data_IF_706301748927
#
_entry.id   IF_706301748927
#
_cell.length_a   1.000
_cell.length_b   1.000
_cell.length_c   1.000
_cell.angle_alpha   90.00
_cell.angle_beta   90.00
_cell.angle_gamma   90.00
#
_symmetry.space_group_name_H-M   'P 1'
#
loop_
_entity.id
_entity.type
_entity.pdbx_description
1 polymer ?
#
# COMPACT_ATOMS: atom_id res chain seq x y z
N UNK A 1 0.93 -67.96 36.62
CA UNK A 1 1.05 -66.43 37.29
C UNK A 1 0.63 -65.17 37.08
N UNK A 2 -0.60 -65.15 37.23
CA UNK A 2 -1.69 -64.40 36.87
C UNK A 2 -0.95 -63.02 37.09
N UNK A 3 -0.65 -62.13 36.00
CA UNK A 3 -0.65 -60.94 36.45
C UNK A 3 -1.74 -60.00 36.81
N UNK A 4 -1.82 -59.30 38.24
CA UNK A 4 -2.93 -58.89 38.64
C UNK A 4 -3.05 -57.33 37.72
N UNK A 5 -3.69 -57.28 36.98
CA UNK A 5 -3.61 -55.49 36.34
C UNK A 5 -3.94 -54.71 37.38
N UNK A 6 -3.66 -53.93 38.44
CA UNK A 6 -4.21 -52.92 38.95
C UNK A 6 -5.43 -51.96 38.18
N UNK A 7 -6.64 -52.30 38.42
CA UNK A 7 -7.64 -51.64 38.07
C UNK A 7 -7.71 -50.29 38.51
N UNK A 8 -7.10 -48.90 37.54
CA UNK A 8 -7.21 -47.56 38.27
C UNK A 8 -8.69 -47.27 38.11
N UNK A 9 -9.37 -47.96 39.35
CA UNK A 9 -10.52 -47.54 39.54
C UNK A 9 -11.04 -45.63 39.37
N UNK A 10 -11.97 -45.75 38.66
CA UNK A 10 -12.33 -44.18 38.60
C UNK A 10 -13.32 -44.17 40.02
N UNK A 11 -13.16 -43.10 40.50
CA UNK A 11 -13.81 -42.45 41.60
C UNK A 11 -15.56 -42.48 41.37
N UNK A 12 -16.00 -43.13 41.89
CA UNK A 12 -17.95 -43.14 41.62
C UNK A 12 -17.92 -42.16 42.52
N UNK A 13 -18.29 -40.59 42.23
CA UNK A 13 -19.03 -40.23 43.26
C UNK A 13 -18.71 -38.48 43.20
N UNK A 14 -17.47 -38.52 42.88
CA UNK A 14 -17.05 -36.70 42.75
C UNK A 14 -16.62 -36.02 40.98
N UNK A 15 -17.50 -35.07 41.69
CA UNK A 15 -17.47 -33.90 40.08
C UNK A 15 -16.41 -33.13 40.33
N UNK A 16 -15.76 -32.91 39.50
CA UNK A 16 -14.16 -32.30 39.37
C UNK A 16 -14.82 -30.93 38.86
N UNK A 17 -14.38 -29.94 39.54
CA UNK A 17 -14.75 -28.20 39.35
C UNK A 17 -13.89 -27.88 38.47
N UNK A 18 -14.53 -26.76 37.99
CA UNK A 18 -13.97 -25.53 36.66
C UNK A 18 -13.34 -26.60 35.59
N UNK A 19 -14.08 -27.29 35.15
CA UNK A 19 -14.07 -28.17 34.01
C UNK A 19 -14.77 -27.40 32.76
N UNK A 20 -13.73 -27.59 31.45
CA UNK A 20 -14.43 -26.91 30.13
C UNK A 20 -15.85 -28.00 30.45
N UNK A 21 -16.53 -27.73 29.31
CA UNK A 21 -18.15 -28.58 28.99
C UNK A 21 -17.54 -30.00 28.53
N UNK A 22 -16.76 -29.95 27.47
CA UNK A 22 -16.01 -31.01 26.69
C UNK A 22 -15.43 -31.99 27.85
N UNK A 23 -14.59 -31.57 28.62
CA UNK A 23 -13.91 -32.10 29.59
C UNK A 23 -15.29 -33.28 30.66
N UNK A 24 -15.60 -32.06 30.95
CA UNK A 24 -16.88 -32.92 31.80
C UNK A 24 -17.89 -33.74 31.03
N UNK A 25 -18.30 -33.75 29.78
CA UNK A 25 -18.96 -34.60 29.13
C UNK A 25 -17.80 -35.91 28.89
N UNK A 26 -16.62 -35.81 28.70
CA UNK A 26 -16.11 -37.00 28.41
C UNK A 26 -15.81 -37.98 29.49
N UNK A 27 -15.57 -36.94 30.59
CA UNK A 27 -15.07 -37.77 31.98
C UNK A 27 -16.66 -38.17 32.42
N UNK A 28 -17.76 -37.87 31.86
CA UNK A 28 -18.85 -38.62 32.41
C UNK A 28 -18.94 -39.99 31.39
N UNK A 29 -18.63 -39.88 30.55
CA UNK A 29 -18.98 -41.34 29.86
C UNK A 29 -17.37 -41.91 30.10
N UNK A 30 -16.77 -41.91 30.55
CA UNK A 30 -15.83 -42.44 31.13
C UNK A 30 -16.08 -43.25 32.38
N UNK A 31 -17.22 -42.45 33.29
CA UNK A 31 -17.48 -42.74 34.77
C UNK A 31 -18.82 -44.00 34.19
N UNK A 32 -19.60 -43.23 32.96
CA UNK A 32 -20.90 -44.12 32.65
C UNK A 32 -20.51 -45.77 32.49
N UNK A 33 -19.16 -45.87 31.82
CA UNK A 33 -18.80 -46.92 30.94
C UNK A 33 -18.49 -47.95 31.96
N UNK A 34 -17.99 -47.52 33.17
CA UNK A 34 -17.27 -48.16 34.00
C UNK A 34 -18.73 -48.83 35.00
N UNK A 35 -19.75 -48.20 35.21
CA UNK A 35 -20.76 -48.67 35.61
C UNK A 35 -21.69 -49.16 34.95
N UNK A 36 -21.55 -49.06 33.86
CA UNK A 36 -21.94 -50.23 32.90
C UNK A 36 -21.33 -51.77 33.15
N UNK A 37 -20.04 -51.54 32.60
CA UNK A 37 -19.22 -53.06 32.82
C UNK A 37 -19.84 -53.63 34.27
N UNK A 38 -19.46 -52.67 35.29
CA UNK A 38 -19.59 -53.35 36.55
C UNK A 38 -20.45 -54.11 36.70
N UNK A 39 -21.88 -53.75 36.08
CA UNK A 39 -23.51 -54.47 36.06
C UNK A 39 -22.85 -55.45 35.37
N UNK A 40 -22.14 -55.60 33.97
CA UNK A 40 -22.39 -57.16 33.70
C UNK A 40 -22.38 -56.59 32.40
N UNK A 41 -22.38 -55.99 31.66
CA UNK A 41 -22.43 -55.56 30.44
C UNK A 41 -21.17 -55.83 29.28
N UNK A 42 -21.24 -56.40 28.29
CA UNK A 42 -19.69 -56.54 27.66
C UNK A 42 -19.41 -54.98 27.50
N UNK A 43 -18.09 -55.04 26.64
CA UNK A 43 -17.99 -54.03 25.87
C UNK A 43 -18.18 -53.43 25.24
N UNK A 44 -19.20 -54.03 23.77
CA UNK A 44 -19.30 -53.66 22.75
C UNK A 44 -20.83 -52.77 22.97
N UNK A 45 -21.64 -53.47 23.93
CA UNK A 45 -22.98 -53.43 24.57
C UNK A 45 -22.86 -52.24 25.23
N UNK A 46 -21.76 -51.93 26.27
CA UNK A 46 -21.74 -50.46 26.96
C UNK A 46 -21.11 -49.21 26.19
N UNK A 47 -20.35 -49.46 24.82
CA UNK A 47 -19.80 -48.64 24.35
C UNK A 47 -21.15 -48.26 23.14
N UNK A 48 -22.25 -49.12 22.73
CA UNK A 48 -23.11 -48.89 21.99
C UNK A 48 -24.38 -48.47 22.66
N UNK A 49 -24.74 -48.22 23.44
CA UNK A 49 -25.27 -47.76 24.40
C UNK A 49 -24.84 -46.13 25.04
N UNK A 50 -23.62 -45.72 24.98
CA UNK A 50 -22.86 -44.27 25.03
C UNK A 50 -23.03 -43.65 23.66
N UNK A 51 -23.11 -44.33 22.62
CA UNK A 51 -23.18 -44.10 21.49
C UNK A 51 -21.92 -43.69 21.32
N UNK A 52 -20.64 -43.71 21.71
CA UNK A 52 -19.50 -43.53 21.41
C UNK A 52 -18.70 -44.87 20.69
N UNK A 53 -17.82 -44.05 19.42
CA UNK A 53 -16.68 -45.03 18.89
C UNK A 53 -15.92 -45.56 20.03
N UNK A 54 -15.24 -46.80 19.46
CA UNK A 54 -14.40 -47.34 20.15
C UNK A 54 -13.21 -46.67 20.33
N UNK A 55 -12.69 -46.24 19.09
CA UNK A 55 -11.30 -45.63 19.28
C UNK A 55 -11.53 -44.43 19.61
N UNK A 56 -12.19 -43.34 19.66
CA UNK A 56 -13.00 -42.70 20.48
C UNK A 56 -12.93 -42.44 22.23
N UNK A 57 -13.17 -43.50 22.84
CA UNK A 57 -13.04 -44.09 24.18
C UNK A 57 -12.18 -44.04 24.37
N UNK A 58 -11.28 -44.96 23.99
CA UNK A 58 -10.05 -45.01 24.25
C UNK A 58 -8.78 -44.39 23.72
N UNK A 59 -9.11 -43.36 23.13
CA UNK A 59 -8.18 -41.77 22.75
C UNK A 59 -8.19 -41.02 23.99
N UNK A 60 -10.09 -41.39 24.73
CA UNK A 60 -10.23 -39.86 25.90
C UNK A 60 -9.45 -40.92 27.11
N UNK A 61 -9.38 -42.25 27.45
CA UNK A 61 -9.31 -43.35 28.53
C UNK A 61 -7.89 -42.81 28.64
N UNK A 62 -6.78 -42.86 27.30
CA UNK A 62 -5.55 -42.98 27.09
C UNK A 62 -5.22 -41.60 27.74
N UNK A 63 -6.03 -40.39 27.92
CA UNK A 63 -5.71 -39.08 28.06
C UNK A 63 -6.20 -39.01 29.56
N UNK A 64 -7.12 -39.71 29.74
CA UNK A 64 -7.26 -39.89 31.48
C UNK A 64 -5.97 -40.42 32.05
N UNK A 65 -5.42 -41.63 31.54
CA UNK A 65 -4.63 -42.65 32.53
C UNK A 65 -2.86 -41.66 31.98
N UNK A 66 -2.87 -41.22 31.42
CA UNK A 66 -1.37 -40.27 30.98
C UNK A 66 -0.93 -39.79 32.04
N UNK A 67 -1.78 -38.77 32.95
CA UNK A 67 -0.98 -38.02 34.11
C UNK A 67 -1.62 -38.87 35.35
N UNK A 68 -0.11 -38.93 36.25
CA UNK A 68 -0.19 -39.15 37.18
C UNK A 68 -0.97 -38.03 38.49
N UNK A 69 -1.43 -37.80 39.16
CA UNK A 69 -2.16 -36.79 39.91
C UNK A 69 -3.64 -36.96 40.38
N UNK A 70 -4.28 -36.11 41.07
CA UNK A 70 -5.96 -35.98 41.04
C UNK A 70 -6.80 -36.20 40.59
N UNK A 71 -7.87 -36.63 40.95
CA UNK A 71 -9.10 -36.12 39.64
C UNK A 71 -8.93 -35.56 39.03
N UNK A 72 -8.86 -33.91 39.33
CA UNK A 72 -8.88 -32.61 38.69
C UNK A 72 -7.67 -32.33 37.81
N UNK A 73 -6.51 -33.03 38.00
CA UNK A 73 -5.43 -32.81 36.75
C UNK A 73 -6.02 -33.98 36.13
N UNK A 74 -6.52 -34.86 35.81
CA UNK A 74 -6.45 -36.54 35.06
C UNK A 74 -7.49 -35.68 34.23
N UNK A 75 -8.83 -35.26 34.45
CA UNK A 75 -10.07 -34.56 33.73
C UNK A 75 -9.68 -33.79 32.81
N UNK A 76 -8.46 -32.59 33.34
CA UNK A 76 -8.22 -31.41 32.56
C UNK A 76 -7.64 -31.76 31.46
N UNK A 77 -6.86 -33.40 31.35
CA UNK A 77 -6.03 -33.32 30.24
C UNK A 77 -7.43 -34.12 29.18
N UNK A 78 -8.66 -34.34 29.27
CA UNK A 78 -9.87 -34.49 28.25
C UNK A 78 -9.88 -33.15 27.80
N UNK A 79 -9.69 -32.26 28.36
CA UNK A 79 -10.35 -30.76 27.26
C UNK A 79 -9.57 -30.76 26.07
N UNK A 80 -10.06 -29.68 25.11
CA UNK A 80 -9.55 -30.05 23.99
C UNK A 80 -7.97 -29.08 23.57
N UNK A 81 -6.81 -29.81 23.03
CA UNK A 81 -6.13 -29.18 22.97
C UNK A 81 -5.98 -28.30 21.74
N UNK A 82 -5.34 -26.75 22.48
CA UNK A 82 -5.11 -25.90 21.18
C UNK A 82 -4.47 -26.69 19.96
N UNK A 83 -4.96 -26.09 18.90
CA UNK A 83 -4.27 -26.32 17.87
C UNK A 83 -3.66 -25.41 17.27
N UNK A 84 -3.75 -24.36 17.51
CA UNK A 84 -2.20 -23.45 17.90
C UNK A 84 -1.22 -23.90 17.27
N UNK A 85 -0.21 -23.75 16.57
CA UNK A 85 1.00 -23.80 16.41
C UNK A 85 2.18 -23.58 17.89
N UNK A 86 2.59 -24.26 18.15
CA UNK A 86 3.56 -24.18 19.55
C UNK A 86 5.22 -23.90 19.04
N UNK A 87 5.33 -23.44 17.80
CA UNK A 87 6.37 -22.80 17.58
C UNK A 87 5.52 -21.25 17.10
N UNK A 88 5.75 -20.27 18.10
CA UNK A 88 5.87 -18.78 17.40
C UNK A 88 6.83 -18.51 16.76
N UNK A 89 7.05 -18.54 15.64
CA UNK A 89 7.97 -17.60 14.89
C UNK A 89 8.83 -16.75 15.48
N UNK A 90 9.84 -16.71 16.13
CA UNK A 90 10.43 -15.60 16.94
C UNK A 90 10.66 -14.64 16.10
N UNK A 91 9.44 -13.82 16.31
CA UNK A 91 9.27 -12.27 15.85
C UNK A 91 10.98 -11.51 15.92
N UNK A 92 11.44 -11.63 14.72
CA UNK A 92 12.65 -10.19 14.26
C UNK A 92 12.23 -9.71 15.20
N UNK A 93 13.22 -9.53 16.50
CA UNK A 93 13.48 -8.10 17.34
C UNK A 93 13.83 -7.32 16.25
N UNK A 94 12.85 -5.89 15.74
CA UNK A 94 13.41 -4.56 14.90
C UNK A 94 13.69 -3.78 15.36
N UNK A 95 15.26 -3.32 15.33
CA UNK A 95 16.22 -2.64 16.33
C UNK A 95 15.70 -1.06 15.98
N UNK A 96 15.52 -0.76 17.35
CA UNK A 96 15.42 0.36 17.75
C UNK A 96 15.98 1.84 16.85
N UNK A 97 16.90 1.52 16.29
CA UNK A 97 17.89 2.73 14.94
C UNK A 97 16.86 2.49 14.15
N UNK A 98 16.41 1.09 13.18
CA UNK A 98 15.67 0.58 12.23
C UNK A 98 14.79 1.83 12.67
N UNK A 99 13.47 1.35 13.51
CA UNK A 99 12.36 2.71 14.10
C UNK A 99 12.50 3.64 13.65
N UNK A 100 13.71 4.59 14.19
CA UNK A 100 13.84 5.29 14.47
C UNK A 100 13.96 6.03 13.28
N UNK A 101 14.72 5.34 11.94
CA UNK A 101 15.27 5.42 10.82
C UNK A 101 13.55 5.86 9.79
N UNK A 102 13.44 5.23 9.83
CA UNK A 102 11.97 4.63 9.14
C UNK A 102 10.89 5.89 9.69
N UNK A 103 10.91 6.27 11.10
CA UNK A 103 10.40 7.06 11.56
C UNK A 103 10.41 8.91 11.06
N UNK A 104 12.34 8.59 10.74
CA UNK A 104 12.62 10.39 10.54
C UNK A 104 12.23 10.24 8.22
N UNK A 105 12.03 9.30 7.86
CA UNK A 105 11.98 9.40 6.24
C UNK A 105 10.10 9.29 6.21
N UNK A 106 9.46 8.83 7.32
CA UNK A 106 7.94 9.09 7.02
C UNK A 106 7.55 10.47 7.89
N UNK A 107 8.53 10.97 8.28
CA UNK A 107 8.34 12.18 8.99
C UNK A 107 8.80 13.47 7.77
N UNK A 108 9.68 13.18 6.91
CA UNK A 108 10.37 13.93 5.92
C UNK A 108 9.29 13.58 4.89
N UNK A 109 8.78 12.78 4.63
CA UNK A 109 7.89 11.91 3.22
C UNK A 109 6.63 11.31 4.08
N UNK A 110 5.43 11.87 4.19
CA UNK A 110 3.97 11.85 4.94
C UNK A 110 3.43 10.51 3.51
N UNK A 111 3.79 11.01 2.28
CA UNK A 111 2.81 9.81 1.41
C UNK A 111 4.32 9.05 0.98
N UNK A 112 5.12 8.74 1.43
CA UNK A 112 5.57 7.67 1.18
C UNK A 112 5.41 5.98 2.36
N UNK A 113 4.69 5.45 1.08
CA UNK A 113 4.81 4.10 1.45
C UNK A 113 5.54 2.68 1.54
N UNK A 114 4.97 1.84 1.82
CA UNK A 114 6.29 0.78 2.94
C UNK A 114 7.46 0.42 1.64
N UNK A 115 7.17 0.12 0.16
CA UNK A 115 7.83 0.48 -0.95
C UNK A 115 8.87 0.91 -1.10
N UNK A 116 8.19 2.68 -1.12
CA UNK A 116 9.44 3.87 -1.42
C UNK A 116 10.47 3.68 -0.28
N UNK A 117 9.85 4.00 1.00
CA UNK A 117 10.43 3.69 1.74
C UNK A 117 11.64 2.51 1.98
N UNK A 118 11.48 1.25 1.91
CA UNK A 118 12.40 0.34 1.90
C UNK A 118 13.52 0.73 0.37
N UNK A 119 13.12 1.56 -0.36
CA UNK A 119 14.19 1.88 -1.49
C UNK A 119 14.63 3.06 -1.19
N UNK A 120 14.46 3.83 -0.22
CA UNK A 120 15.21 4.82 0.40
C UNK A 120 16.33 4.06 0.94
N UNK A 121 15.73 3.26 2.01
CA UNK A 121 17.09 2.63 2.80
C UNK A 121 18.03 1.74 1.81
N UNK A 122 17.21 0.95 0.80
CA UNK A 122 18.16 0.41 0.04
C UNK A 122 19.09 1.31 -0.42
N UNK A 123 19.09 2.26 -0.87
CA UNK A 123 20.10 3.84 -1.03
C UNK A 123 20.95 3.99 -0.22
N UNK A 124 20.75 3.46 1.46
CA UNK A 124 21.71 3.94 2.28
C UNK A 124 22.09 2.75 2.66
N UNK A 125 22.42 1.48 1.94
CA UNK A 125 22.75 0.54 2.25
C UNK A 125 21.85 -0.52 3.54
N UNK A 126 20.94 0.20 3.63
CA UNK A 126 19.87 -0.71 4.46
C UNK A 126 19.05 -1.84 4.48
N UNK A 127 19.60 -2.78 3.85
CA UNK A 127 18.59 -4.14 3.63
C UNK A 127 17.53 -4.50 4.63
N UNK A 128 16.28 -3.99 3.95
CA UNK A 128 15.00 -4.91 4.93
C UNK A 128 14.20 -5.14 3.81
N UNK A 129 13.12 -6.13 4.53
CA UNK A 129 11.90 -6.35 3.75
C UNK A 129 10.62 -5.47 3.66
N UNK A 130 10.33 -5.22 2.59
CA UNK A 130 8.73 -4.30 2.62
C UNK A 130 8.09 -5.01 4.05
N UNK A 131 7.72 -6.37 4.48
CA UNK A 131 6.79 -6.62 5.46
C UNK A 131 7.72 -6.28 6.79
N UNK A 132 8.77 -6.05 6.83
CA UNK A 132 9.44 -5.24 8.28
C UNK A 132 8.93 -3.61 7.87
N UNK A 133 9.21 -2.77 7.05
CA UNK A 133 8.70 -1.79 6.75
C UNK A 133 7.22 -1.62 7.19
N UNK A 134 6.61 -2.36 6.75
CA UNK A 134 4.99 -2.31 7.04
C UNK A 134 4.92 -2.87 8.18
N UNK A 135 5.21 -3.59 8.91
CA UNK A 135 5.12 -3.35 10.55
C UNK A 135 5.68 -2.51 11.07
N UNK A 136 6.27 -1.71 10.80
CA UNK A 136 7.35 -0.45 11.35
C UNK A 136 5.93 0.50 11.19
N UNK A 137 5.41 0.39 10.04
CA UNK A 137 4.93 2.23 9.98
C UNK A 137 3.52 1.28 11.00
N UNK A 138 3.02 0.16 10.78
CA UNK A 138 1.76 -0.32 11.36
C UNK A 138 2.03 0.44 13.11
N UNK A 139 3.18 -0.39 13.35
CA UNK A 139 3.59 0.01 15.01
C UNK A 139 3.43 1.77 15.10
N UNK A 140 4.57 2.53 15.01
CA UNK A 140 4.24 4.07 14.48
C UNK A 140 2.85 4.74 14.66
N UNK A 141 2.16 4.23 13.80
CA UNK A 141 0.49 4.59 13.73
C UNK A 141 -0.45 4.20 14.91
N UNK A 142 0.29 3.06 15.36
CA UNK A 142 0.02 2.69 17.12
C UNK A 142 0.17 3.19 17.43
N UNK A 143 1.19 3.85 18.16
CA UNK A 143 1.67 4.65 19.00
C UNK A 143 1.49 5.77 18.48
N UNK A 144 0.79 6.35 17.46
CA UNK A 144 0.31 7.74 17.66
C UNK A 144 1.46 8.62 16.71
N UNK A 145 2.70 7.74 16.91
CA UNK A 145 3.64 8.90 16.12
C UNK A 145 3.63 9.08 14.29
N UNK A 146 2.99 8.56 13.84
CA UNK A 146 2.64 8.96 12.66
C UNK A 146 1.19 9.11 12.29
N UNK A 147 0.94 10.01 11.44
CA UNK A 147 -0.85 10.39 11.18
C UNK A 147 -1.30 9.06 9.83
N UNK A 148 -2.11 8.75 9.91
CA UNK A 148 -3.25 7.87 8.90
C UNK A 148 -3.27 8.66 7.52
N UNK A 149 -2.43 8.80 6.35
CA UNK A 149 -2.39 9.53 5.28
C UNK A 149 -3.89 9.92 4.83
N UNK A 150 -3.94 8.52 4.70
CA UNK A 150 -6.14 9.23 4.29
C UNK A 150 -6.69 9.90 5.20
N UNK A 151 -6.66 9.95 6.09
CA UNK A 151 -7.16 11.08 6.76
C UNK A 151 -6.98 12.43 6.68
N UNK A 152 -5.03 12.71 6.93
CA UNK A 152 -4.29 13.96 6.29
C UNK A 152 -4.99 14.63 5.09
N UNK A 153 -5.65 13.58 3.88
CA UNK A 153 -5.86 13.80 2.76
C UNK A 153 -7.05 14.67 2.63
N UNK A 154 -8.18 13.49 3.27
CA UNK A 154 -9.55 13.83 3.54
C UNK A 154 -9.55 15.70 3.75
N UNK A 155 -8.61 15.64 5.11
CA UNK A 155 -8.73 17.41 5.76
C UNK A 155 -8.41 17.95 4.78
N UNK A 156 -7.17 18.10 3.84
CA UNK A 156 -6.80 19.00 2.88
C UNK A 156 -7.64 18.92 1.40
N UNK A 157 -8.52 17.53 1.06
CA UNK A 157 -8.94 17.70 -0.16
C UNK A 157 -10.34 18.76 -0.19
N UNK A 158 -10.77 19.25 0.97
CA UNK A 158 -12.19 20.08 0.66
C UNK A 158 -11.78 21.31 -0.37
N UNK A 159 -10.86 21.52 -0.53
CA UNK A 159 -10.47 22.84 -1.03
C UNK A 159 -10.10 23.03 -2.29
N UNK A 160 -9.82 22.19 -3.23
CA UNK A 160 -9.42 21.98 -4.68
C UNK A 160 -11.06 21.60 -5.91
N UNK A 161 -11.17 22.65 -6.02
CA UNK A 161 -12.24 22.41 -7.09
C UNK A 161 -11.36 22.92 -8.71
N UNK A 162 -11.45 22.26 -9.63
CA UNK A 162 -11.27 22.27 -10.84
C UNK A 162 -12.65 23.11 -11.98
N UNK A 163 -12.61 23.35 -12.95
CA UNK A 163 -13.54 23.92 -13.73
C UNK A 163 -13.03 23.23 -15.19
N UNK A 164 -13.89 22.63 -16.34
CA UNK A 164 -13.46 22.14 -17.14
C UNK A 164 -14.86 22.96 -18.29
N UNK A 165 -13.82 23.25 -19.37
CA UNK A 165 -14.50 23.51 -20.85
C UNK A 165 -13.88 22.89 -21.76
N UNK A 166 -14.27 22.59 -22.77
CA UNK A 166 -13.61 21.84 -24.22
C UNK A 166 -14.30 21.88 -25.11
N UNK A 167 -13.28 22.20 -26.02
CA UNK A 167 -13.72 22.16 -27.57
C UNK A 167 -12.62 21.09 -28.30
N UNK A 168 -12.89 20.64 -29.66
CA UNK A 168 -12.43 19.58 -30.82
C UNK A 168 -10.91 19.83 -31.16
N UNK A 169 -10.96 18.46 -31.59
CA UNK A 169 -9.74 17.88 -31.56
C UNK A 169 -9.47 16.67 -32.72
N UNK A 170 -8.12 16.36 -33.25
CA UNK A 170 -8.10 15.31 -34.01
C UNK A 170 -7.38 14.26 -33.20
N UNK A 171 -7.05 13.24 -33.56
CA UNK A 171 -7.04 11.41 -33.13
C UNK A 171 -5.54 11.40 -32.87
N UNK A 172 -5.25 10.72 -31.60
CA UNK A 172 -4.55 10.09 -30.65
C UNK A 172 -3.76 8.85 -31.36
N UNK A 173 -2.29 9.12 -30.74
CA UNK A 173 -1.85 8.15 -31.23
C UNK A 173 -2.27 6.65 -30.70
N UNK A 174 -2.09 5.54 -31.44
CA UNK A 174 -2.92 4.32 -30.51
C UNK A 174 -1.40 3.03 -29.60
N UNK A 175 -0.54 3.70 -30.28
CA UNK A 175 0.95 3.10 -29.52
C UNK A 175 1.33 3.77 -28.46
N UNK A 176 1.50 3.38 -27.58
CA UNK A 176 2.59 3.52 -26.72
C UNK A 176 4.09 4.34 -26.91
N UNK A 177 4.77 5.53 -26.38
CA UNK A 177 5.78 5.76 -26.52
C UNK A 177 6.73 5.04 -25.94
N UNK A 178 7.90 4.86 -26.79
CA UNK A 178 8.55 3.67 -26.49
C UNK A 178 10.28 4.92 -26.25
N UNK A 179 9.88 5.86 -26.49
CA UNK A 179 11.55 6.42 -26.53
C UNK A 179 11.52 8.16 -25.78
N UNK A 180 11.96 8.36 -25.00
CA UNK A 180 11.91 9.87 -24.70
C UNK A 180 11.76 10.92 -25.52
N UNK A 181 10.76 11.96 -25.45
CA UNK A 181 10.50 12.89 -26.22
C UNK A 181 9.31 12.45 -27.65
N UNK A 182 9.58 10.98 -27.54
CA UNK A 182 8.60 10.51 -28.56
C UNK A 182 7.25 11.52 -28.67
N UNK A 183 6.54 11.45 -27.01
CA UNK A 183 5.06 11.70 -27.07
C UNK A 183 5.65 12.62 -25.38
N UNK A 184 5.29 13.94 -25.12
CA UNK A 184 4.98 14.43 -24.00
C UNK A 184 3.48 15.08 -23.80
N UNK A 185 2.78 14.60 -22.64
CA UNK A 185 1.38 14.84 -22.29
C UNK A 185 1.41 16.40 -21.92
N UNK A 186 0.90 17.22 -22.03
CA UNK A 186 0.58 18.85 -21.34
C UNK A 186 -0.91 18.65 -20.97
N UNK A 187 -1.01 19.34 -19.66
CA UNK A 187 -2.04 19.77 -19.02
C UNK A 187 -1.99 20.70 -18.61
N UNK A 188 -2.82 21.57 -17.80
CA UNK A 188 -3.10 22.63 -16.85
C UNK A 188 -4.13 22.13 -15.91
N UNK A 189 -3.57 22.99 -14.76
CA UNK A 189 -4.42 23.03 -13.36
C UNK A 189 -4.83 24.23 -13.26
N UNK A 190 -6.10 24.39 -12.43
CA UNK A 190 -6.48 25.75 -11.87
C UNK A 190 -6.74 25.10 -10.33
N UNK A 191 -6.11 26.30 -9.61
CA UNK A 191 -5.63 25.46 -8.32
C UNK A 191 -6.39 26.84 -6.92
N UNK A 192 -7.42 26.77 -6.70
CA UNK A 192 -7.73 27.90 -5.27
C UNK A 192 -7.31 27.27 -4.45
N UNK A 193 -6.71 27.98 -3.99
CA UNK A 193 -5.77 27.77 -2.25
C UNK A 193 -6.63 28.40 -1.49
N UNK A 194 -6.50 27.87 0.22
CA UNK A 194 -7.02 28.40 1.36
C UNK A 194 -6.42 29.77 1.56
N UNK A 195 -5.58 30.67 1.63
CA UNK A 195 -5.25 31.48 1.41
C UNK A 195 -5.49 32.70 0.47
N UNK A 196 -6.50 32.40 -0.98
CA UNK A 196 -7.37 32.86 -1.89
C UNK A 196 -6.36 32.92 -2.99
N UNK A 197 -5.03 32.86 -3.13
CA UNK A 197 -4.84 32.32 -4.18
C UNK A 197 -4.89 31.48 -5.20
N UNK A 198 -5.25 32.04 -6.38
CA UNK A 198 -5.51 31.50 -8.13
C UNK A 198 -4.39 31.08 -8.66
N UNK A 199 -3.75 29.51 -8.99
CA UNK A 199 -2.71 29.05 -9.18
C UNK A 199 -3.37 28.64 -10.26
N UNK A 200 -2.60 28.92 -11.51
CA UNK A 200 -3.05 28.44 -13.00
C UNK A 200 -1.32 27.19 -13.63
N UNK A 201 -1.32 26.31 -12.73
CA UNK A 201 0.32 25.12 -13.56
C UNK A 201 -0.41 24.59 -14.53
N UNK A 202 0.67 24.70 -15.62
CA UNK A 202 1.27 24.24 -16.85
C UNK A 202 1.92 22.52 -16.33
N UNK A 203 1.91 21.46 -16.63
CA UNK A 203 2.72 20.64 -16.53
C UNK A 203 2.74 19.99 -17.84
N UNK A 204 4.37 19.26 -18.14
CA UNK A 204 4.68 18.45 -19.16
C UNK A 204 4.69 17.04 -18.48
N UNK A 205 4.86 16.07 -18.68
CA UNK A 205 5.49 14.69 -18.33
C UNK A 205 5.52 14.07 -19.72
N UNK A 206 6.65 13.32 -19.89
CA UNK A 206 6.77 12.33 -20.59
C UNK A 206 6.76 10.68 -20.54
N UNK A 207 5.94 10.19 -21.19
CA UNK A 207 5.30 8.90 -20.69
C UNK A 207 6.07 7.87 -20.77
N UNK A 208 7.76 7.98 -21.31
CA UNK A 208 8.16 6.91 -21.40
C UNK A 208 9.28 7.04 -19.88
N UNK A 209 9.56 7.89 -19.44
CA UNK A 209 10.35 8.32 -18.35
C UNK A 209 9.82 8.94 -17.30
N UNK A 210 8.55 9.42 -17.13
CA UNK A 210 8.17 9.75 -15.81
C UNK A 210 8.06 11.25 -16.24
N UNK A 211 9.97 11.48 -16.31
CA UNK A 211 10.20 13.33 -16.57
C UNK A 211 8.74 14.19 -16.17
N UNK A 212 8.65 14.93 -15.70
CA UNK A 212 7.94 16.09 -15.38
C UNK A 212 8.72 17.76 -14.94
N UNK A 213 7.89 18.57 -16.18
CA UNK A 213 7.92 20.49 -15.55
C UNK A 213 7.04 20.57 -15.61
N UNK A 214 6.66 21.71 -14.23
CA UNK A 214 5.90 22.16 -13.69
C UNK A 214 5.68 23.75 -13.78
N UNK A 215 5.17 24.82 -14.02
CA UNK A 215 5.37 25.90 -14.06
C UNK A 215 4.20 26.63 -13.69
N UNK A 216 4.12 27.64 -12.89
CA UNK A 216 3.17 28.54 -12.55
C UNK A 216 2.61 30.02 -13.28
N UNK A 217 2.20 30.26 -13.91
CA UNK A 217 1.38 31.60 -14.45
C UNK A 217 -0.06 32.16 -13.63
N UNK A 218 0.10 33.13 -14.17
CA UNK A 218 -0.94 34.43 -13.84
C UNK A 218 -2.66 33.99 -14.72
N UNK A 219 -2.27 33.60 -15.84
CA UNK A 219 -3.11 32.79 -16.40
C UNK A 219 -2.89 31.63 -17.23
N UNK A 220 -4.27 30.95 -17.24
CA UNK A 220 -4.22 29.93 -18.60
C UNK A 220 -4.71 30.26 -20.06
N UNK A 221 -3.75 30.89 -20.67
CA UNK A 221 -4.20 31.18 -21.89
C UNK A 221 -2.95 30.69 -22.93
N UNK A 222 -2.99 30.83 -24.72
CA UNK A 222 -2.55 30.44 -25.53
C UNK A 222 -0.63 31.12 -25.29
N UNK A 223 -0.95 32.05 -25.09
CA UNK A 223 0.88 33.02 -25.06
C UNK A 223 1.52 32.02 -24.08
N UNK A 224 0.98 32.02 -22.52
CA UNK A 224 1.54 31.22 -21.77
C UNK A 224 1.57 30.12 -21.73
N UNK A 225 1.36 28.77 -22.51
CA UNK A 225 1.20 27.70 -22.71
C UNK A 225 2.67 27.74 -24.06
N UNK A 226 2.20 28.75 -24.94
CA UNK A 226 3.53 28.47 -25.82
C UNK A 226 5.06 29.38 -24.97
N UNK A 227 5.57 30.33 -23.69
CA UNK A 227 5.88 30.37 -23.25
C UNK A 227 6.52 29.09 -22.37
N UNK A 228 5.45 28.37 -21.90
CA UNK A 228 5.73 26.61 -20.64
C UNK A 228 6.35 25.82 -21.87
N UNK A 229 5.54 25.80 -23.01
CA UNK A 229 6.50 25.14 -23.96
C UNK A 229 8.24 25.20 -24.33
N UNK A 230 8.26 26.37 -24.39
CA UNK A 230 9.59 27.03 -24.56
C UNK A 230 10.30 26.49 -23.23
N UNK A 231 9.63 26.72 -22.30
CA UNK A 231 10.77 26.00 -20.89
C UNK A 231 11.45 24.79 -21.12
N UNK A 232 10.03 23.84 -21.88
CA UNK A 232 10.05 22.31 -21.59
C UNK A 232 10.75 22.00 -22.45
N UNK A 233 11.10 22.66 -23.13
CA UNK A 233 12.07 22.06 -24.62
C UNK A 233 13.49 22.67 -24.50
N UNK A 234 13.78 23.45 -23.51
CA UNK A 234 14.88 23.88 -23.31
C UNK A 234 15.54 22.98 -21.56
N UNK A 235 14.33 22.27 -20.97
CA UNK A 235 14.49 21.65 -19.77
C UNK A 235 15.04 20.43 -20.13
N UNK A 236 14.08 19.94 -20.99
CA UNK A 236 14.14 18.52 -21.64
C UNK A 236 15.63 18.06 -22.12
N UNK A 237 16.58 17.21 -22.10
CA UNK A 237 17.78 17.29 -22.26
C UNK A 237 17.53 16.16 -23.61
N UNK A 238 16.11 16.06 -24.25
CA UNK A 238 15.93 14.96 -25.75
C UNK A 238 14.80 15.92 -26.40
N UNK A 239 15.35 15.91 -27.94
CA UNK A 239 14.00 16.18 -28.64
C UNK A 239 12.60 16.02 -28.69
N UNK A 240 11.82 17.00 -28.86
CA UNK A 240 10.48 16.72 -28.64
C UNK A 240 9.64 16.91 -29.92
N UNK A 241 9.31 15.08 -30.22
CA UNK A 241 8.81 14.72 -31.58
C UNK A 241 7.11 15.39 -31.68
N UNK A 242 6.65 14.97 -30.39
CA UNK A 242 5.29 15.26 -30.62
C UNK A 242 4.92 15.26 -29.14
N UNK A 243 3.40 16.60 -29.19
CA UNK A 243 2.78 17.30 -27.92
C UNK A 243 1.30 16.39 -28.06
N UNK A 244 0.74 15.86 -26.91
CA UNK A 244 -0.64 15.83 -26.44
C UNK A 244 -1.17 16.50 -25.35
N UNK A 245 -2.42 16.82 -26.13
CA UNK A 245 -3.12 18.03 -25.07
C UNK A 245 -4.51 17.76 -24.81
N UNK A 246 -5.62 18.15 -24.13
CA UNK A 246 -7.10 17.88 -24.00
C UNK A 246 -7.68 18.87 -24.86
N UNK A 247 -7.28 20.01 -25.35
CA UNK A 247 -7.93 20.47 -26.33
C UNK A 247 -8.54 21.83 -25.76
N UNK A 248 -8.06 22.28 -24.43
CA UNK A 248 -8.80 23.27 -23.76
C UNK A 248 -8.56 24.64 -24.53
N UNK A 249 -8.91 25.64 -24.70
CA UNK A 249 -8.89 27.12 -25.71
C UNK A 249 -7.18 27.63 -25.61
N UNK A 250 -6.36 27.49 -24.45
CA UNK A 250 -5.19 27.53 -23.86
C UNK A 250 -4.27 26.80 -24.82
N UNK A 251 -4.66 26.01 -25.42
CA UNK A 251 -4.16 25.11 -26.54
C UNK A 251 -3.97 25.45 -28.03
N UNK A 252 -4.81 26.50 -27.74
CA UNK A 252 -5.05 26.79 -29.18
C UNK A 252 -4.33 27.82 -29.81
N UNK A 253 -4.30 28.57 -31.28
CA UNK A 253 -3.62 29.64 -31.74
C UNK A 253 -2.40 30.02 -31.42
N UNK A 254 -1.46 30.82 -30.88
CA UNK A 254 -0.09 31.11 -30.57
C UNK A 254 0.71 29.42 -30.11
N UNK A 255 -0.02 28.59 -29.31
CA UNK A 255 0.52 27.35 -28.77
C UNK A 255 0.55 26.57 -30.26
N UNK A 256 -0.23 26.17 -30.89
CA UNK A 256 -0.19 25.87 -32.20
C UNK A 256 0.36 25.84 -33.43
N UNK A 257 0.61 27.73 -33.66
CA UNK A 257 1.58 28.05 -34.32
C UNK A 257 2.83 27.57 -33.87
N UNK A 258 3.24 27.55 -32.53
CA UNK A 258 4.47 27.18 -32.34
C UNK A 258 5.08 26.12 -32.42
N UNK A 259 4.17 24.86 -32.20
CA UNK A 259 4.27 23.79 -33.01
C UNK A 259 4.76 23.61 -33.86
N UNK A 260 4.20 24.14 -34.93
CA UNK A 260 4.01 24.21 -36.29
C UNK A 260 5.50 24.57 -36.45
N UNK A 261 5.61 25.99 -36.75
CA UNK A 261 7.28 26.56 -36.68
C UNK A 261 8.29 25.51 -35.56
N UNK A 262 8.21 24.71 -34.51
CA UNK A 262 9.25 23.91 -34.58
C UNK A 262 8.89 22.60 -34.94
N UNK A 263 8.24 21.93 -35.68
CA UNK A 263 7.88 20.95 -36.20
C UNK A 263 7.47 19.56 -35.47
N UNK A 264 6.78 20.12 -34.31
CA UNK A 264 6.64 19.07 -33.33
C UNK A 264 5.22 19.20 -33.58
N UNK A 265 5.02 17.60 -33.51
CA UNK A 265 3.52 16.85 -34.00
C UNK A 265 2.51 17.19 -32.89
N UNK A 266 1.46 18.10 -32.97
CA UNK A 266 0.16 17.99 -31.88
C UNK A 266 -0.87 17.14 -32.03
N UNK A 267 -1.58 16.38 -31.04
CA UNK A 267 -1.81 15.64 -30.61
C UNK A 267 -3.45 15.93 -29.65
N UNK A 268 -4.66 16.47 -30.23
CA UNK A 268 -5.04 17.02 -29.42
C UNK A 268 -6.05 15.77 -29.08
N UNK A 269 -6.91 15.47 -28.26
CA UNK A 269 -7.52 14.43 -27.21
C UNK A 269 -9.35 14.83 -27.60
N UNK A 270 -9.69 13.70 -27.99
CA UNK A 270 -11.38 14.33 -28.59
C UNK A 270 -11.82 14.39 -26.73
N UNK A 271 -12.91 15.19 -26.62
CA UNK A 271 -13.79 15.76 -25.43
C UNK A 271 -14.27 14.24 -24.55
N UNK A 272 -13.81 14.31 -23.18
CA UNK A 272 -14.55 13.05 -22.68
C UNK A 272 -13.61 12.00 -22.56
N UNK A 273 -12.46 12.43 -22.89
CA UNK A 273 -11.18 10.59 -22.90
C UNK A 273 -10.41 10.94 -22.08
N UNK A 274 -10.43 10.45 -20.80
CA UNK A 274 -9.42 11.11 -19.55
C UNK A 274 -8.22 9.95 -19.69
N UNK A 275 -9.04 8.58 -19.84
CA UNK A 275 -8.32 7.42 -20.11
C UNK A 275 -7.07 8.11 -21.17
N UNK A 276 -6.76 8.69 -22.26
CA UNK A 276 -5.82 9.12 -22.52
C UNK A 276 -4.58 10.08 -22.43
N UNK A 277 -5.03 10.87 -21.55
CA UNK A 277 -3.95 11.67 -20.92
C UNK A 277 -3.74 11.18 -19.61
N UNK A 278 -3.56 9.76 -19.54
CA UNK A 278 -3.51 9.51 -17.87
C UNK A 278 -2.11 9.44 -17.26
N UNK A 279 -0.92 9.80 -17.89
CA UNK A 279 0.02 10.02 -17.78
C UNK A 279 0.51 11.16 -16.63
N UNK A 280 -0.18 12.55 -17.59
CA UNK A 280 0.28 13.86 -16.80
C UNK A 280 -1.02 13.66 -15.91
N UNK A 281 -2.29 13.06 -16.01
CA UNK A 281 -3.00 13.00 -15.06
C UNK A 281 -2.81 12.29 -13.31
N UNK A 282 -2.17 10.91 -13.68
CA UNK A 282 -1.40 10.80 -12.34
C UNK A 282 -0.36 11.66 -11.90
N UNK A 283 0.63 11.82 -12.44
CA UNK A 283 1.18 13.08 -12.35
C UNK A 283 0.67 14.28 -11.53
N UNK A 284 -0.50 14.55 -12.39
CA UNK A 284 -1.83 15.29 -11.34
C UNK A 284 -1.92 15.58 -10.21
N UNK A 285 -2.37 13.98 -9.98
CA UNK A 285 -2.63 13.65 -8.27
C UNK A 285 -1.49 13.43 -7.51
N UNK A 286 -0.47 13.34 -8.18
CA UNK A 286 0.50 12.96 -7.32
C UNK A 286 1.48 14.51 -6.94
N UNK A 287 1.47 15.54 -7.49
CA UNK A 287 1.76 16.42 -6.80
C UNK A 287 0.43 17.42 -6.44
N UNK A 288 -1.09 17.27 -6.59
CA UNK A 288 -2.01 17.41 -5.57
C UNK A 288 -1.78 16.75 -4.20
N UNK A 289 -1.55 15.10 -4.29
CA UNK A 289 -1.11 14.66 -2.40
C UNK A 289 0.15 15.08 -1.91
N UNK A 290 1.00 15.14 -2.83
CA UNK A 290 2.79 15.13 -2.17
C UNK A 290 3.09 16.69 -2.23
N UNK A 291 2.18 17.07 -3.03
CA UNK A 291 2.63 18.62 -2.84
C UNK A 291 1.54 19.68 -2.21
N UNK A 292 0.66 19.69 -2.69
CA UNK A 292 -0.47 21.20 -3.43
C UNK A 292 -1.21 20.67 -1.59
N UNK A 293 -1.25 18.96 -0.95
CA UNK A 293 -2.15 18.81 0.09
C UNK A 293 -1.17 18.82 1.59
N UNK A 294 0.38 18.70 1.17
CA UNK A 294 0.98 18.62 2.07
C UNK A 294 1.88 19.96 2.93
N UNK A 295 2.26 20.47 1.58
CA UNK A 295 3.33 21.77 2.18
C UNK A 295 2.55 23.06 2.36
N UNK A 296 3.26 23.79 3.30
CA UNK A 296 2.39 24.88 3.67
C UNK A 296 3.07 26.22 2.21
N UNK A 297 1.66 26.43 1.51
CA UNK A 297 1.90 26.88 0.44
C UNK A 297 1.94 28.03 0.84
N UNK A 298 2.95 29.09 0.49
CA UNK A 298 3.46 30.53 0.73
C UNK A 298 2.86 31.20 0.11
N UNK A 299 2.51 33.10 0.39
CA UNK A 299 1.42 33.47 0.13
C UNK A 299 1.73 34.52 -0.80
N UNK A 300 2.85 34.32 -1.40
CA UNK A 300 3.36 34.82 -3.05
C UNK A 300 3.16 33.54 -3.66
N UNK A 301 3.51 34.24 -5.52
CA UNK A 301 3.72 33.62 -6.38
C UNK A 301 4.88 33.31 -6.51
N UNK A 302 5.64 33.68 -6.44
CA UNK A 302 7.35 33.68 -6.92
C UNK A 302 8.02 33.05 -5.80
N UNK A 303 7.38 33.03 -3.95
CA UNK A 303 7.90 31.50 -3.26
C UNK A 303 7.30 30.55 -3.58
N UNK A 304 5.96 30.55 -4.19
CA UNK A 304 5.54 29.72 -4.43
C UNK A 304 5.64 28.81 -5.70
N UNK A 305 6.54 29.41 -6.54
CA UNK A 305 7.37 28.97 -7.71
C UNK A 305 8.56 28.54 -7.27
N UNK A 306 9.28 28.81 -6.06
CA UNK A 306 10.63 28.27 -5.61
C UNK A 306 10.34 26.87 -5.17
N UNK A 307 8.66 26.95 -4.25
CA UNK A 307 8.98 25.37 -3.64
C UNK A 307 8.68 24.95 -4.57
N UNK A 308 7.63 24.89 -5.43
CA UNK A 308 7.38 23.78 -6.89
C UNK A 308 8.28 23.39 -7.26
N UNK A 309 9.55 24.27 -8.03
CA UNK A 309 10.97 23.93 -8.62
C UNK A 309 11.57 22.64 -7.09
N UNK A 310 11.57 22.89 -6.42
CA UNK A 310 12.22 22.55 -5.24
C UNK A 310 10.99 20.83 -4.79
N UNK A 311 10.09 21.10 -5.28
CA UNK A 311 9.19 19.89 -5.41
C UNK A 311 9.68 19.00 -6.77
N UNK A 312 9.66 19.75 -7.96
CA UNK A 312 9.89 19.14 -8.97
C UNK A 312 11.17 18.25 -9.06
N UNK A 313 12.34 19.11 -8.80
CA UNK A 313 13.51 18.14 -8.45
C UNK A 313 13.17 17.29 -7.63
N UNK A 314 12.77 16.86 -6.43
CA UNK A 314 12.73 15.64 -5.57
C UNK A 314 11.96 14.91 -6.60
N UNK A 315 10.79 15.29 -7.43
CA UNK A 315 9.89 14.06 -8.16
C UNK A 315 10.97 13.60 -9.20
N UNK A 316 11.76 14.61 -10.13
CA UNK A 316 12.25 13.81 -10.75
C UNK A 316 14.06 13.07 -10.86
N UNK A 317 14.28 13.39 -9.03
CA UNK A 317 15.69 13.01 -9.02
C UNK A 317 15.61 12.27 -7.82
N UNK A 318 14.52 12.14 -6.43
CA UNK A 318 14.68 11.82 -5.51
C UNK A 318 13.73 10.54 -5.43
N UNK A 319 12.57 10.84 -5.98
CA UNK A 319 11.26 9.95 -5.54
C UNK A 319 10.88 8.98 -6.38
N UNK A 320 11.09 7.74 -5.39
CA UNK A 320 10.87 6.32 -6.34
C UNK A 320 9.51 6.39 -7.19
N UNK A 321 9.41 5.72 -8.21
CA UNK A 321 8.35 5.57 -9.13
C UNK A 321 8.35 3.92 -9.29
N UNK A 322 6.84 3.44 -8.55
CA UNK A 322 6.58 2.39 -9.20
C UNK A 322 6.21 1.74 -10.86
N UNK A 323 5.99 2.26 -11.25
CA UNK A 323 5.62 2.37 -12.60
C UNK A 323 7.12 2.14 -13.58
N UNK A 324 8.26 2.84 -12.72
CA UNK A 324 9.66 2.44 -13.25
C UNK A 324 10.58 1.33 -12.52
N UNK A 325 10.07 0.92 -11.76
CA UNK A 325 10.53 -0.61 -10.98
C UNK A 325 11.16 0.18 -9.58
N UNK A 326 10.71 1.15 -9.00
CA UNK A 326 11.33 2.30 -8.15
C UNK A 326 12.64 2.78 -8.47
N UNK A 327 12.74 3.20 -9.29
CA UNK A 327 13.54 4.08 -10.19
C UNK A 327 13.27 5.30 -10.20
N UNK A 328 14.05 6.37 -9.76
CA UNK A 328 13.53 7.83 -10.11
C UNK A 328 13.26 8.27 -11.86
N UNK A 329 12.49 9.16 -12.02
CA UNK A 329 12.58 9.20 -13.59
C UNK A 329 14.22 9.54 -14.63
N UNK A 330 14.92 10.03 -13.93
CA UNK A 330 16.11 10.51 -13.84
C UNK A 330 17.22 9.10 -14.08
N UNK A 331 17.08 8.76 -12.94
CA UNK A 331 17.57 7.36 -13.42
C UNK A 331 17.16 5.81 -14.28
N UNK A 332 15.74 6.30 -13.89
CA UNK A 332 15.50 5.36 -15.45
C UNK A 332 15.57 5.86 -16.75
N UNK A 333 15.81 7.24 -17.55
CA UNK A 333 16.25 8.35 -18.35
C UNK A 333 17.64 7.62 -18.63
N UNK A 334 18.86 7.78 -17.37
CA UNK A 334 20.10 7.23 -17.97
C UNK A 334 20.14 5.81 -18.36
N UNK A 335 19.60 5.45 -17.22
CA UNK A 335 19.35 3.69 -18.06
C UNK A 335 19.40 3.58 -19.49
N UNK A 336 17.99 4.13 -20.30
CA UNK A 336 17.93 4.02 -21.24
C UNK A 336 18.73 4.48 -22.42
N UNK A 337 19.55 5.71 -22.10
CA UNK A 337 20.43 6.08 -23.08
C UNK A 337 21.38 5.21 -23.04
N UNK A 338 22.10 4.91 -21.72
CA UNK A 338 23.75 3.89 -21.56
C UNK A 338 23.02 2.23 -22.24
N UNK A 339 21.69 1.82 -22.47
CA UNK A 339 21.03 0.33 -22.99
C UNK A 339 20.92 1.09 -24.38
N UNK A 340 21.12 2.26 -25.18
CA UNK A 340 20.89 2.73 -26.38
C UNK A 340 22.41 2.84 -27.19
N UNK A 341 23.31 3.51 -26.32
CA UNK A 341 24.92 3.58 -26.95
C UNK A 341 25.88 1.97 -27.01
#
# INVERSE_FOLDING_TARGET
MTTVHKACSLSLGYRPHNLSKEASYRYEILIKYERLRTKGFSESEALEFLKVKRSTFYSWLKRYKSKCGTINMKTAELANKSRRPHNFRKTKIISPQLVSHILKIRQAEPMFGKEKIKRVLEKEDILVSVSTVGRVLKYLMEKGQIENIHLKVKRKSSYLKTSKRLRYAERIRKQKPTKPGELIQIDHMVLNLYNGLKIKEFRAVDPTTRLSISRIYNSANALNAREFLKEVRNEFEFEIESIQVDGGSEFMGEFEEYCEQEKIKLYVLPPRSPKMNCYVERTNETYRYEFWNVYEIPDTIEETRKLLRKFEYKYNFERPHQSLNYLTPIEYYNRMIENAA
#
